data_IF_271961926859
#
_entry.id   IF_271961926859
#
_cell.length_a   1.000
_cell.length_b   1.000
_cell.length_c   1.000
_cell.angle_alpha   90.00
_cell.angle_beta   90.00
_cell.angle_gamma   90.00
#
_symmetry.space_group_name_H-M   'P 1'
#
loop_
_entity.id
_entity.type
_entity.pdbx_description
1 polymer ?
#
# COMPACT_ATOMS: atom_id res chain seq x y z
N UNK A 1 11.07 -5.99 14.66
CA UNK A 1 11.90 -6.75 13.17
C UNK A 1 10.96 -6.12 12.20
N UNK A 2 11.73 -5.56 11.50
CA UNK A 2 10.86 -5.29 10.14
C UNK A 2 10.22 -6.50 9.26
N UNK A 3 9.23 -6.39 8.69
CA UNK A 3 8.54 -7.31 8.39
C UNK A 3 9.03 -7.22 6.64
N UNK A 4 10.16 -6.65 6.09
CA UNK A 4 11.18 -6.98 5.02
C UNK A 4 11.91 -7.71 5.66
N UNK A 5 13.06 -7.87 6.77
CA UNK A 5 13.31 -9.08 6.40
C UNK A 5 12.80 -10.69 7.07
N UNK A 6 11.81 -10.81 7.79
CA UNK A 6 10.77 -11.61 7.51
C UNK A 6 10.24 -12.48 6.35
N UNK A 7 10.15 -11.05 5.18
CA UNK A 7 10.07 -12.16 3.63
C UNK A 7 11.50 -12.27 2.92
N UNK A 8 12.76 -11.59 3.63
CA UNK A 8 13.97 -12.20 2.87
C UNK A 8 14.28 -13.69 3.52
N UNK A 9 14.17 -13.71 4.96
CA UNK A 9 14.12 -15.01 6.04
C UNK A 9 13.78 -16.46 5.15
N UNK A 10 12.17 -15.91 5.13
CA UNK A 10 11.69 -16.99 4.36
C UNK A 10 12.04 -17.13 3.32
N UNK A 11 11.84 -16.53 2.33
CA UNK A 11 12.23 -16.95 0.84
C UNK A 11 13.86 -16.90 0.45
N UNK A 12 14.35 -17.17 1.48
CA UNK A 12 16.04 -17.64 2.20
C UNK A 12 16.70 -16.51 1.05
N UNK A 13 16.33 -15.07 0.97
CA UNK A 13 17.37 -13.94 0.30
C UNK A 13 17.77 -13.15 1.23
N UNK A 14 19.50 -13.34 0.89
CA UNK A 14 20.58 -13.00 1.56
C UNK A 14 20.64 -11.51 2.15
N UNK A 15 20.47 -10.70 3.34
CA UNK A 15 20.92 -9.37 3.24
C UNK A 15 21.90 -8.53 2.32
N UNK A 16 23.32 -9.24 1.90
CA UNK A 16 23.70 -9.28 1.01
C UNK A 16 23.10 -8.78 -0.18
N UNK A 17 22.53 -9.17 -0.71
CA UNK A 17 21.42 -8.45 -1.88
C UNK A 17 21.19 -7.59 -1.92
N UNK A 18 20.13 -7.18 -1.08
CA UNK A 18 20.06 -5.50 -0.67
C UNK A 18 21.15 -4.85 -0.06
N UNK A 19 21.74 -4.62 0.28
CA UNK A 19 22.89 -4.34 0.61
C UNK A 19 23.61 -3.96 -0.40
N UNK A 20 23.76 -4.78 -1.27
CA UNK A 20 24.45 -4.70 -2.83
C UNK A 20 23.69 -3.55 -3.47
N UNK A 21 22.08 -4.13 -3.87
CA UNK A 21 21.21 -3.53 -4.72
C UNK A 21 21.17 -1.70 -4.42
N UNK A 22 20.32 -1.62 -2.74
CA UNK A 22 20.26 -0.85 -2.63
C UNK A 22 21.20 0.34 -2.64
N UNK A 23 22.68 0.42 -2.17
CA UNK A 23 24.05 0.93 -2.34
C UNK A 23 24.63 1.30 -0.64
N UNK A 24 23.32 1.24 0.27
CA UNK A 24 23.06 1.32 2.10
C UNK A 24 24.30 0.40 2.45
N UNK A 25 24.98 1.11 3.96
CA UNK A 25 26.43 0.33 4.27
C UNK A 25 25.46 -1.41 5.50
N UNK A 26 26.38 -1.83 4.94
CA UNK A 26 25.89 -3.56 5.45
C UNK A 26 25.52 -3.29 7.01
N UNK A 27 26.22 -1.83 7.64
CA UNK A 27 25.98 -1.91 9.16
C UNK A 27 24.69 -1.21 9.23
N UNK A 28 24.05 0.18 8.67
CA UNK A 28 22.89 0.28 8.55
C UNK A 28 21.86 -0.80 7.99
N UNK A 29 21.91 -1.61 7.19
CA UNK A 29 20.87 -2.16 6.65
C UNK A 29 20.76 -3.47 7.93
N UNK A 30 21.98 -4.04 8.93
CA UNK A 30 21.80 -4.46 9.80
C UNK A 30 21.42 -4.55 11.01
N UNK A 31 21.59 -3.13 11.19
CA UNK A 31 21.40 -1.95 12.24
C UNK A 31 19.78 -2.11 12.20
N UNK A 32 18.89 -1.81 11.34
CA UNK A 32 17.62 -1.25 10.93
C UNK A 32 17.07 -2.73 10.93
N UNK A 33 17.56 -3.41 10.37
CA UNK A 33 16.86 -5.49 10.40
C UNK A 33 16.43 -5.66 11.76
N UNK A 34 17.79 -5.36 12.36
CA UNK A 34 17.76 -5.77 14.41
C UNK A 34 16.64 -4.93 14.90
N UNK A 35 16.96 -4.13 14.88
CA UNK A 35 16.00 -2.83 15.76
C UNK A 35 14.91 -2.12 15.33
N UNK A 36 14.54 -2.41 14.12
CA UNK A 36 13.13 -2.53 13.36
C UNK A 36 13.01 -0.89 12.57
N UNK A 37 14.05 0.21 13.42
CA UNK A 37 14.00 1.76 13.20
C UNK A 37 14.72 2.47 11.91
N UNK A 38 14.14 3.24 11.48
CA UNK A 38 14.43 3.18 9.95
C UNK A 38 15.52 4.06 10.06
N UNK A 39 16.55 4.16 9.23
CA UNK A 39 17.67 5.22 9.07
C UNK A 39 17.33 6.66 9.02
N UNK A 40 18.69 7.41 9.65
CA UNK A 40 17.96 8.96 9.27
C UNK A 40 17.57 9.71 8.11
N UNK A 41 18.05 8.75 6.89
CA UNK A 41 17.01 9.16 5.46
C UNK A 41 15.98 7.67 5.60
N UNK A 42 15.25 7.93 5.81
CA UNK A 42 14.01 6.77 5.71
C UNK A 42 13.33 7.19 4.33
N UNK A 43 13.09 8.09 3.85
CA UNK A 43 12.35 8.18 2.37
C UNK A 43 13.46 7.24 1.19
N UNK A 44 14.70 7.59 1.83
CA UNK A 44 15.50 7.30 0.48
C UNK A 44 15.43 5.44 0.77
N UNK A 45 15.78 5.16 1.98
CA UNK A 45 15.72 3.86 2.64
C UNK A 45 13.82 2.94 1.97
N UNK A 46 13.44 3.69 2.75
CA UNK A 46 11.67 3.06 1.66
C UNK A 46 11.80 2.63 -0.03
N UNK A 47 12.01 3.94 -0.18
CA UNK A 47 12.52 3.94 -1.99
C UNK A 47 13.07 2.40 -2.24
N UNK A 48 14.48 2.66 -1.84
CA UNK A 48 15.54 1.34 -2.01
C UNK A 48 14.82 -0.07 -2.00
N UNK A 49 13.40 0.01 -1.03
CA UNK A 49 12.70 -1.51 -0.01
C UNK A 49 12.21 -1.68 -1.30
N UNK A 50 11.26 -0.84 -2.03
CA UNK A 50 9.65 -0.76 -2.86
C UNK A 50 10.70 -1.33 -4.17
N UNK A 51 11.86 -0.20 -4.88
CA UNK A 51 12.20 -0.56 -5.72
C UNK A 51 13.37 -2.53 -5.93
N UNK A 52 14.08 -2.51 -5.08
CA UNK A 52 13.94 -4.29 -4.40
C UNK A 52 12.67 -5.07 -4.63
N UNK A 53 11.98 -4.62 -4.00
CA UNK A 53 10.58 -6.02 -3.84
C UNK A 53 10.23 -5.82 -5.92
N UNK A 54 9.96 -5.07 -5.98
CA UNK A 54 9.37 -4.62 -7.29
C UNK A 54 10.30 -5.51 -8.34
N UNK A 55 11.85 -4.84 -8.43
CA UNK A 55 12.70 -5.02 -10.01
C UNK A 55 13.69 -5.95 -9.37
N UNK A 56 13.81 -5.82 -8.52
CA UNK A 56 14.57 -6.93 -8.06
C UNK A 56 14.49 -8.30 -7.64
N UNK A 57 13.63 -7.98 -6.96
CA UNK A 57 13.03 -9.43 -5.98
C UNK A 57 11.80 -9.89 -6.17
N UNK A 58 11.10 -9.53 -7.17
CA UNK A 58 9.63 -9.64 -7.78
C UNK A 58 8.62 -10.99 -6.71
N UNK A 59 9.60 -12.36 -5.96
CA UNK A 59 8.87 -12.87 -5.27
C UNK A 59 8.48 -12.66 -3.94
N UNK A 60 8.82 -11.34 -3.68
CA UNK A 60 8.83 -10.32 -1.95
C UNK A 60 7.65 -9.87 -2.61
N UNK A 61 6.88 -9.17 -3.83
CA UNK A 61 5.33 -8.61 -3.88
C UNK A 61 5.07 -9.41 -4.28
N UNK A 62 5.28 -10.62 -4.11
CA UNK A 62 4.35 -11.81 -4.18
C UNK A 62 4.05 -12.30 -2.63
N UNK A 63 4.95 -12.63 -2.34
CA UNK A 63 4.94 -12.85 -0.73
C UNK A 63 4.22 -11.75 0.17
N UNK A 64 4.07 -10.52 -0.45
CA UNK A 64 3.55 -9.63 0.02
C UNK A 64 2.07 -9.54 -0.12
N UNK A 65 1.51 -9.76 -1.65
CA UNK A 65 0.53 -10.30 -1.75
C UNK A 65 -0.73 -11.29 -1.52
N UNK A 66 0.27 -12.61 -1.14
CA UNK A 66 -0.32 -13.60 -0.36
C UNK A 66 -0.56 -13.68 0.99
N UNK A 67 0.22 -12.73 1.74
CA UNK A 67 -0.09 -12.18 3.29
C UNK A 67 -0.96 -10.93 3.37
N UNK A 68 -1.71 -10.84 1.76
CA UNK A 68 -2.87 -9.59 2.13
C UNK A 68 -2.52 -7.90 2.19
N UNK A 69 -1.14 -8.32 1.92
CA UNK A 69 -0.67 -7.26 2.26
C UNK A 69 0.03 -5.70 0.93
N UNK A 70 0.15 -4.99 1.46
CA UNK A 70 0.65 -3.73 0.27
C UNK A 70 2.48 -3.77 0.22
N UNK A 71 3.23 -3.16 -0.13
CA UNK A 71 4.46 -3.53 -0.72
C UNK A 71 5.00 -2.31 0.47
N UNK A 72 4.85 -1.41 0.31
CA UNK A 72 4.60 -0.67 1.80
C UNK A 72 5.08 -1.21 2.88
N UNK A 73 4.00 -2.09 3.68
CA UNK A 73 3.87 -2.63 4.33
C UNK A 73 5.17 -3.71 5.10
N UNK A 74 6.20 -3.71 4.04
CA UNK A 74 7.43 -4.27 4.23
C UNK A 74 8.21 -3.33 5.29
N UNK A 75 7.72 -1.89 5.28
CA UNK A 75 9.14 -1.35 6.46
C UNK A 75 7.94 -1.37 7.69
N UNK A 76 7.38 -1.94 8.31
CA UNK A 76 6.89 -2.32 9.58
C UNK A 76 6.87 -3.18 10.43
N UNK A 77 7.10 -2.97 11.42
CA UNK A 77 7.52 -3.58 12.68
C UNK A 77 6.46 -4.95 13.04
N UNK A 78 7.03 -5.97 13.29
CA UNK A 78 6.70 -6.76 13.34
C UNK A 78 5.85 -6.95 15.33
N UNK A 79 6.39 -6.21 15.83
CA UNK A 79 7.03 -6.20 17.06
C UNK A 79 5.76 -5.15 17.66
N UNK A 80 5.32 -4.39 16.71
CA UNK A 80 4.80 -3.02 16.89
C UNK A 80 2.81 -3.50 16.60
N UNK A 81 2.63 -4.25 17.90
CA UNK A 81 1.27 -4.79 18.18
C UNK A 81 -0.08 -3.76 17.50
N UNK A 82 0.48 -2.65 17.28
CA UNK A 82 -0.52 -1.86 16.83
C UNK A 82 -1.43 -2.52 15.73
N UNK A 83 -2.61 -2.55 15.84
CA UNK A 83 -3.69 -2.98 15.17
C UNK A 83 -3.12 -2.96 13.26
N UNK A 84 -3.38 -3.43 12.44
CA UNK A 84 -2.89 -2.67 11.03
C UNK A 84 -3.60 -1.40 11.16
N UNK A 85 -2.55 -0.35 10.64
CA UNK A 85 -3.30 0.91 10.36
C UNK A 85 -4.08 0.54 9.39
N UNK A 86 -5.83 1.07 9.88
CA UNK A 86 -6.97 0.92 9.03
C UNK A 86 -6.61 1.13 7.66
N UNK A 87 -6.54 0.26 6.74
CA UNK A 87 -6.39 0.66 5.21
C UNK A 87 -6.75 2.31 5.00
N UNK A 88 -5.57 2.82 4.34
CA UNK A 88 -6.27 4.04 3.95
C UNK A 88 -7.08 4.22 3.14
N UNK A 89 -8.47 4.08 2.82
CA UNK A 89 -9.38 4.31 2.55
C UNK A 89 -9.53 4.52 0.87
N UNK A 90 -9.10 5.96 1.37
CA UNK A 90 -8.59 7.44 0.09
C UNK A 90 -7.74 7.00 0.03
N UNK A 91 -6.81 6.55 0.10
CA UNK A 91 -5.20 6.52 -1.17
C UNK A 91 -5.57 4.91 -2.05
N UNK A 92 -6.71 3.75 -1.40
CA UNK A 92 -7.15 2.46 -2.56
C UNK A 92 -8.16 3.01 -3.16
N UNK A 93 -9.03 4.21 -2.55
CA UNK A 93 -10.25 4.64 -3.53
C UNK A 93 -9.41 5.24 -4.66
N UNK A 94 -8.35 6.29 -5.04
CA UNK A 94 -7.63 6.89 -5.13
C UNK A 94 -7.08 5.90 -6.30
N UNK A 95 -6.18 5.12 -5.90
CA UNK A 95 -5.21 4.33 -6.47
C UNK A 95 -6.56 3.11 -7.92
N UNK A 96 -7.80 2.86 -7.34
CA UNK A 96 -8.66 2.20 -8.23
C UNK A 96 -8.95 3.18 -9.40
N UNK A 97 -9.39 4.53 -8.65
CA UNK A 97 -9.85 5.26 -10.00
C UNK A 97 -8.92 5.55 -10.87
N UNK A 98 -7.80 6.00 -10.58
CA UNK A 98 -6.30 6.53 -11.16
C UNK A 98 -6.46 5.08 -12.12
N UNK A 99 -6.16 3.72 -11.84
CA UNK A 99 -5.72 2.63 -12.67
C UNK A 99 -7.26 2.54 -13.67
N UNK A 100 -8.59 2.73 -13.37
CA UNK A 100 -9.11 2.82 -14.03
C UNK A 100 -9.50 4.29 -15.03
N UNK A 101 -8.92 4.99 -14.72
CA UNK A 101 -8.73 6.38 -15.75
C UNK A 101 -7.56 6.20 -16.99
N UNK A 102 -6.01 5.01 -16.55
CA UNK A 102 -5.09 5.28 -16.99
C UNK A 102 -5.67 4.31 -18.23
N UNK A 103 -6.91 3.22 -17.80
CA UNK A 103 -7.11 1.98 -18.48
C UNK A 103 -7.82 3.06 -19.97
N UNK A 104 -7.24 3.06 -21.00
CA UNK A 104 -7.73 4.13 -22.16
C UNK A 104 -8.51 2.94 -22.55
N UNK A 105 -9.82 3.77 -23.04
CA UNK A 105 -11.27 2.78 -23.23
C UNK A 105 -12.24 2.25 -22.48
N UNK A 106 -12.22 3.08 -21.45
CA UNK A 106 -13.14 2.57 -20.22
C UNK A 106 -14.51 2.53 -20.77
N UNK A 107 -14.68 1.03 -20.91
CA UNK A 107 -16.05 0.36 -21.68
C UNK A 107 -17.41 1.15 -20.59
N UNK A 108 -18.53 1.10 -21.11
CA UNK A 108 -19.58 1.49 -19.95
C UNK A 108 -19.54 0.32 -19.33
N UNK A 109 -19.58 -0.65 -19.39
CA UNK A 109 -20.06 -2.17 -18.53
C UNK A 109 -18.33 -1.60 -17.57
N UNK A 110 -17.55 -1.56 -17.97
CA UNK A 110 -16.34 -1.17 -16.68
C UNK A 110 -16.72 -0.20 -15.37
N UNK A 111 -17.48 1.25 -16.21
CA UNK A 111 -17.59 2.65 -14.91
C UNK A 111 -18.97 1.94 -14.39
N UNK A 112 -20.25 1.31 -14.96
CA UNK A 112 -21.05 0.44 -13.96
C UNK A 112 -20.37 -0.50 -13.10
N UNK A 113 -19.24 -1.05 -13.30
CA UNK A 113 -18.93 -2.22 -12.36
C UNK A 113 -17.88 -1.37 -11.36
N UNK A 114 -17.37 -0.32 -11.53
CA UNK A 114 -16.52 0.77 -10.79
C UNK A 114 -18.11 1.41 -9.82
N UNK A 115 -18.93 1.78 -10.49
CA UNK A 115 -19.81 2.16 -9.76
C UNK A 115 -21.02 1.39 -8.68
N UNK A 116 -20.71 0.04 -9.21
CA UNK A 116 -21.04 -0.76 -7.99
C UNK A 116 -20.43 -1.20 -7.06
N UNK A 117 -19.06 -0.81 -7.20
CA UNK A 117 -18.03 -1.61 -6.29
C UNK A 117 -18.12 0.10 -5.44
N UNK A 118 -18.51 1.11 -6.24
CA UNK A 118 -18.04 2.24 -4.79
C UNK A 118 -19.49 2.57 -3.72
N UNK A 119 -21.03 1.99 -4.60
CA UNK A 119 -21.80 1.71 -3.99
C UNK A 119 -21.49 0.60 -2.85
N UNK A 120 -20.81 -0.79 -3.02
CA UNK A 120 -20.95 -1.75 -2.08
C UNK A 120 -19.63 -1.55 -0.77
N UNK A 121 -19.18 -0.31 -1.34
CA UNK A 121 -17.78 -0.15 -0.45
C UNK A 121 -18.39 1.41 0.43
N UNK A 122 -19.44 2.21 -0.13
CA UNK A 122 -20.26 2.58 1.01
C UNK A 122 -21.41 2.78 1.20
N UNK A 123 -21.82 1.24 0.88
CA UNK A 123 -22.52 0.64 2.01
C UNK A 123 -22.07 -0.06 3.28
N UNK A 124 -20.55 -0.86 3.21
CA UNK A 124 -20.16 -1.22 3.79
C UNK A 124 -19.66 0.36 5.31
N UNK A 125 -19.08 1.10 4.50
CA UNK A 125 -18.66 2.11 5.35
C UNK A 125 -20.56 2.64 6.45
N UNK A 126 -21.29 2.63 5.54
CA UNK A 126 -22.45 2.56 6.37
C UNK A 126 -22.72 2.01 7.27
N UNK A 127 -22.44 0.59 7.29
CA UNK A 127 -22.88 -0.25 8.34
C UNK A 127 -21.61 -0.51 9.24
N UNK A 128 -20.41 0.00 8.99
CA UNK A 128 -19.08 -0.18 10.21
C UNK A 128 -19.33 1.46 10.72
N UNK A 129 -19.65 2.37 10.55
CA UNK A 129 -19.42 3.97 11.18
C UNK A 129 -20.77 4.64 11.51
N UNK A 130 -22.21 4.10 10.51
CA UNK A 130 -23.40 4.86 11.01
C UNK A 130 -23.18 6.07 9.50
N UNK A 131 -24.39 6.34 9.18
CA UNK A 131 -24.96 6.92 8.06
C UNK A 131 -24.68 8.41 8.16
N UNK A 132 -24.17 8.99 9.52
CA UNK A 132 -23.94 10.57 9.91
C UNK A 132 -22.61 10.67 9.55
N UNK A 133 -21.42 9.19 8.54
CA UNK A 133 -20.08 9.76 9.01
C UNK A 133 -19.72 11.28 7.83
N UNK A 134 -19.00 11.58 8.33
CA UNK A 134 -18.80 13.20 8.54
C UNK A 134 -18.02 13.06 6.95
N UNK A 135 -17.20 12.27 6.45
CA UNK A 135 -16.98 11.95 5.06
C UNK A 135 -17.54 11.45 3.98
N UNK A 136 -18.69 11.41 4.16
CA UNK A 136 -19.93 10.67 3.26
C UNK A 136 -20.39 11.80 2.45
N UNK A 137 -20.31 13.28 3.34
CA UNK A 137 -21.15 14.35 2.72
C UNK A 137 -19.39 15.17 1.95
N UNK A 138 -18.54 14.70 2.59
CA UNK A 138 -17.53 15.11 1.34
C UNK A 138 -17.18 14.75 0.02
N UNK A 139 -17.46 13.11 0.19
CA UNK A 139 -17.25 12.34 -1.00
C UNK A 139 -18.68 12.97 -2.33
N UNK A 140 -19.48 12.74 -1.49
CA UNK A 140 -20.85 13.32 -2.28
C UNK A 140 -20.74 14.81 -2.82
N UNK A 141 -20.30 15.73 -1.89
CA UNK A 141 -19.95 16.94 -2.68
C UNK A 141 -18.81 17.25 -3.58
N UNK A 142 -17.67 16.32 -3.80
CA UNK A 142 -16.90 16.37 -4.41
C UNK A 142 -17.33 15.57 -5.60
N UNK A 143 -18.14 14.60 -6.08
CA UNK A 143 -18.57 13.87 -6.93
C UNK A 143 -19.61 14.96 -7.47
N UNK A 144 -20.54 15.69 -6.79
CA UNK A 144 -21.89 16.09 -7.64
C UNK A 144 -20.64 18.00 -7.90
N UNK A 145 -19.79 17.98 -7.62
CA UNK A 145 -19.11 19.17 -8.44
C UNK A 145 -18.70 18.54 -9.92
N UNK A 146 -17.43 17.52 -9.55
CA UNK A 146 -16.96 17.01 -11.44
C UNK A 146 -18.40 16.84 -11.50
N UNK A 147 -19.81 15.85 -11.17
CA UNK A 147 -20.66 15.94 -12.26
C UNK A 147 -21.28 17.50 -13.12
N UNK A 148 -21.01 18.20 -12.42
CA UNK A 148 -21.79 19.38 -12.69
C UNK A 148 -20.74 20.34 -13.94
N UNK A 149 -19.44 19.82 -13.77
CA UNK A 149 -18.02 20.18 -14.70
C UNK A 149 -18.28 19.58 -16.02
N UNK A 150 -18.59 17.81 -15.97
CA UNK A 150 -18.59 17.30 -16.96
C UNK A 150 -20.34 17.79 -18.49
#
# INVERSE_FOLDING_TARGET
>A
MLRLKQAMDELKIPQQEFVKYSGWSKTQVSLTFKTGKLPADSAKFAGSVVLFACEARPEIEAWVAEQGLIVENLLDNLDDSAAPPAPDLERCLCEIAGRAMLANATSRSMVIDLARACDLLRRRLVDLVGPDAPYMVKIEGEVSKLLRQA
#
